data_IF_615441586068
#
_entry.id   IF_615441586068
#
_cell.length_a   1.000
_cell.length_b   1.000
_cell.length_c   1.000
_cell.angle_alpha   90.00
_cell.angle_beta   90.00
_cell.angle_gamma   90.00
#
_symmetry.space_group_name_H-M   'P 1'
#
loop_
_entity.id
_entity.type
_entity.pdbx_description
1 polymer ?
#
# COMPACT_ATOMS: atom_id res chain seq x y z
N UNK A 1 0.41 -25.21 7.33
CA UNK A 1 -1.08 -25.46 8.18
C UNK A 1 -1.88 -23.97 8.09
N UNK A 2 -2.65 -24.16 7.11
CA UNK A 2 -3.79 -22.61 7.10
C UNK A 2 -4.25 -22.64 8.70
N UNK A 3 -4.09 -22.09 9.20
CA UNK A 3 -4.35 -21.29 10.86
C UNK A 3 -5.38 -20.32 10.82
N UNK A 4 -6.83 -20.08 10.81
CA UNK A 4 -7.44 -19.48 10.43
C UNK A 4 -7.88 -18.01 11.66
N UNK A 5 -7.15 -18.33 12.76
CA UNK A 5 -7.70 -17.82 13.36
C UNK A 5 -6.33 -15.73 14.12
N UNK A 6 -5.00 -16.75 12.35
CA UNK A 6 -4.16 -15.56 12.42
C UNK A 6 -5.24 -13.95 11.29
N UNK A 7 -5.80 -14.86 10.36
CA UNK A 7 -6.66 -14.39 9.70
C UNK A 7 -7.58 -12.97 10.54
N UNK A 8 -8.10 -14.10 11.88
CA UNK A 8 -8.70 -13.50 12.41
C UNK A 8 -8.37 -11.73 13.45
N UNK A 9 -7.14 -12.57 13.71
CA UNK A 9 -5.94 -11.77 14.32
C UNK A 9 -5.51 -10.23 13.56
N UNK A 10 -5.21 -10.41 12.98
CA UNK A 10 -4.91 -9.64 11.52
C UNK A 10 -6.14 -8.69 11.53
N UNK A 11 -7.12 -9.39 10.97
CA UNK A 11 -8.11 -8.55 10.42
C UNK A 11 -8.85 -7.70 11.63
N UNK A 12 -8.98 -8.24 12.59
CA UNK A 12 -9.30 -7.90 14.24
C UNK A 12 -8.48 -6.55 14.41
N UNK A 13 -7.25 -6.63 14.37
CA UNK A 13 -5.96 -5.77 14.61
C UNK A 13 -6.34 -4.22 14.02
N UNK A 14 -6.26 -4.87 12.96
CA UNK A 14 -6.47 -3.83 11.77
C UNK A 14 -7.98 -2.85 11.69
N UNK A 15 -9.35 -3.90 12.05
CA UNK A 15 -10.66 -3.33 12.37
C UNK A 15 -10.36 -2.18 14.01
N UNK A 16 -9.73 -2.66 15.21
CA UNK A 16 -9.87 -2.26 16.25
C UNK A 16 -8.67 -0.82 16.17
N UNK A 17 -7.60 -0.72 15.27
CA UNK A 17 -6.56 0.22 14.75
C UNK A 17 -7.55 1.55 14.11
N UNK A 18 -8.25 0.91 13.25
CA UNK A 18 -9.39 1.83 12.44
C UNK A 18 -10.06 2.47 13.06
N UNK A 19 -10.83 1.64 14.25
CA UNK A 19 -12.21 2.41 14.77
C UNK A 19 -11.29 2.99 15.75
N UNK A 20 -10.40 3.04 16.11
CA UNK A 20 -9.56 3.85 17.11
C UNK A 20 -9.14 4.93 16.62
N UNK A 21 -8.71 4.97 15.67
CA UNK A 21 -8.49 5.96 14.60
C UNK A 21 -9.42 7.39 14.35
N UNK A 22 -10.72 6.18 14.54
CA UNK A 22 -11.95 7.20 13.54
C UNK A 22 -12.80 7.55 15.04
N UNK A 23 -12.92 7.00 16.69
CA UNK A 23 -12.95 7.33 18.06
C UNK A 23 -12.69 8.65 18.13
N UNK A 24 -10.92 8.62 17.73
CA UNK A 24 -10.10 9.36 18.20
C UNK A 24 -9.04 10.39 17.73
N UNK A 25 -9.35 11.22 16.10
CA UNK A 25 -9.00 11.37 15.34
C UNK A 25 -7.41 12.19 15.66
N UNK A 26 -7.64 13.14 16.84
CA UNK A 26 -6.93 13.78 17.51
C UNK A 26 -5.19 12.85 17.79
N UNK A 27 -5.33 11.69 18.02
CA UNK A 27 -3.97 11.06 17.82
C UNK A 27 -3.60 11.58 16.63
N UNK A 28 -4.12 11.37 15.63
CA UNK A 28 -3.21 11.51 14.00
C UNK A 28 -3.00 12.55 13.31
N UNK A 29 -3.68 13.73 13.90
CA UNK A 29 -4.12 15.12 13.07
C UNK A 29 -4.40 16.61 13.83
N UNK A 30 -4.48 17.23 13.90
CA UNK A 30 -5.03 18.33 14.69
C UNK A 30 -6.18 18.90 13.57
N UNK A 31 -6.94 19.41 15.07
CA UNK A 31 -8.43 19.97 14.47
C UNK A 31 -8.10 20.58 12.90
N UNK A 32 -7.23 21.95 12.95
CA UNK A 32 -7.37 22.74 12.01
C UNK A 32 -6.59 21.88 10.87
N UNK A 33 -5.74 20.57 11.08
CA UNK A 33 -5.19 20.58 9.53
C UNK A 33 -6.56 19.59 8.80
N UNK A 34 -7.33 19.01 9.72
CA UNK A 34 -8.31 18.34 9.36
C UNK A 34 -9.40 18.87 8.52
N UNK A 35 -9.70 20.70 9.08
CA UNK A 35 -10.66 21.46 8.84
C UNK A 35 -10.46 21.96 7.31
N UNK A 36 -9.18 22.39 6.94
CA UNK A 36 -8.44 22.04 5.75
C UNK A 36 -8.49 21.82 4.28
N UNK A 37 -8.98 20.48 4.93
CA UNK A 37 -8.90 19.53 3.70
C UNK A 37 -10.60 19.58 3.21
N UNK A 38 -11.67 20.18 3.99
CA UNK A 38 -12.94 20.35 3.39
C UNK A 38 -12.93 21.21 2.25
N UNK A 39 -11.72 22.00 2.10
CA UNK A 39 -11.64 22.90 1.22
C UNK A 39 -10.84 22.34 -0.25
N UNK A 40 -10.33 21.28 -0.08
CA UNK A 40 -10.05 20.13 -1.14
C UNK A 40 -10.95 20.49 -2.03
N UNK A 41 -10.38 20.83 -3.69
CA UNK A 41 -11.37 20.35 -4.99
C UNK A 41 -12.34 19.30 -4.89
N UNK A 42 -11.04 18.01 -4.35
CA UNK A 42 -12.15 16.67 -4.90
C UNK A 42 -12.43 16.38 -3.30
N UNK A 43 -13.04 16.91 -2.55
CA UNK A 43 -13.38 16.62 -0.75
C UNK A 43 -14.84 16.17 -1.40
N UNK A 44 -15.55 15.53 -0.56
CA UNK A 44 -16.63 14.92 -1.27
C UNK A 44 -17.29 14.46 0.29
N UNK A 45 -16.64 15.03 1.31
CA UNK A 45 -17.26 14.86 2.95
C UNK A 45 -17.00 16.27 3.74
N UNK A 46 -18.30 16.47 4.52
CA UNK A 46 -18.56 17.58 5.32
C UNK A 46 -18.28 17.56 6.42
N UNK A 47 -17.22 16.72 6.55
CA UNK A 47 -16.78 16.68 8.43
C UNK A 47 -15.75 16.10 8.80
N UNK A 48 -14.68 16.78 9.43
CA UNK A 48 -13.14 16.67 9.53
C UNK A 48 -13.18 15.49 9.61
N UNK A 49 -11.59 14.25 8.40
CA UNK A 49 -11.24 13.06 8.62
C UNK A 49 -10.06 12.83 8.46
N UNK A 50 -9.39 12.09 9.38
CA UNK A 50 -7.79 11.98 9.31
C UNK A 50 -7.80 10.74 8.34
N UNK A 51 -6.78 11.13 7.49
CA UNK A 51 -6.48 10.20 6.06
C UNK A 51 -5.31 9.32 6.35
N UNK A 52 -5.24 8.70 7.58
CA UNK A 52 -3.71 8.15 7.95
C UNK A 52 -4.29 6.62 7.91
N UNK A 53 -5.75 5.90 7.61
CA UNK A 53 -5.81 4.66 7.88
C UNK A 53 -5.44 3.79 7.73
N UNK A 54 -4.04 3.86 6.21
CA UNK A 54 -3.79 3.03 6.19
C UNK A 54 -2.19 2.33 7.19
N UNK A 55 -1.72 3.14 8.11
CA UNK A 55 -1.09 2.65 9.40
C UNK A 55 -1.80 1.05 9.61
N UNK A 56 -3.51 1.43 10.01
CA UNK A 56 -3.45 0.13 10.76
C UNK A 56 -3.45 -1.28 9.85
N UNK A 57 -3.81 -0.65 8.38
CA UNK A 57 -3.26 -1.97 7.43
C UNK A 57 -1.80 -2.64 7.59
N UNK A 58 -0.93 -1.51 7.45
CA UNK A 58 0.66 -2.16 7.56
C UNK A 58 1.22 -2.90 8.52
N UNK A 59 0.42 -1.80 9.90
CA UNK A 59 0.33 -2.82 11.00
C UNK A 59 0.21 -4.30 11.17
N UNK A 60 -0.95 -4.56 10.79
CA UNK A 60 -1.72 -6.14 10.71
C UNK A 60 -1.18 -6.72 9.71
N UNK A 61 -0.47 -6.17 8.84
CA UNK A 61 0.00 -6.93 7.53
C UNK A 61 1.58 -7.61 8.40
N UNK A 62 2.33 -6.50 8.82
CA UNK A 62 3.80 -6.81 9.82
C UNK A 62 3.30 -7.28 11.31
N UNK A 63 2.54 -7.70 11.65
CA UNK A 63 2.09 -8.82 12.47
C UNK A 63 1.59 -9.87 12.29
N UNK A 64 1.11 -10.42 10.91
CA UNK A 64 0.53 -11.47 10.10
C UNK A 64 2.19 -11.75 9.59
N UNK A 65 2.83 -11.32 9.40
CA UNK A 65 4.61 -11.42 8.61
C UNK A 65 5.24 -11.69 9.50
N UNK A 66 5.37 -11.27 10.99
CA UNK A 66 5.95 -11.74 12.03
C UNK A 66 5.57 -13.02 12.54
N UNK A 67 4.69 -13.24 12.36
CA UNK A 67 4.06 -14.50 13.35
C UNK A 67 4.57 -15.26 12.06
N UNK A 68 4.22 -15.53 10.73
CA UNK A 68 4.38 -16.64 9.69
C UNK A 68 5.84 -16.27 9.12
N UNK A 69 6.73 -15.79 10.56
CA UNK A 69 8.20 -15.21 9.59
C UNK A 69 8.86 -16.73 8.86
N UNK A 70 8.89 -18.06 9.51
CA UNK A 70 9.23 -18.98 8.81
C UNK A 70 9.02 -19.85 8.40
N UNK A 71 7.45 -19.51 7.99
CA UNK A 71 6.90 -19.65 6.30
C UNK A 71 6.55 -18.87 5.41
N UNK A 72 7.09 -17.86 5.31
CA UNK A 72 7.15 -16.91 4.06
C UNK A 72 7.79 -16.82 3.23
N UNK A 73 7.70 -16.62 1.96
CA UNK A 73 8.64 -16.85 0.97
C UNK A 73 9.73 -15.58 0.84
N UNK A 74 10.46 -15.64 0.87
CA UNK A 74 11.66 -14.77 0.42
C UNK A 74 11.20 -13.09 -1.00
N UNK A 75 10.22 -13.71 -1.63
CA UNK A 75 9.51 -12.94 -3.03
C UNK A 75 8.25 -11.98 -2.19
N UNK A 76 8.26 -12.60 -1.26
CA UNK A 76 6.29 -11.86 -0.65
C UNK A 76 7.38 -10.47 -0.29
N UNK A 77 8.23 -10.82 0.86
CA UNK A 77 9.18 -10.06 1.97
C UNK A 77 9.87 -9.00 0.97
N UNK A 78 10.59 -9.51 0.01
CA UNK A 78 11.15 -8.58 -1.07
C UNK A 78 10.01 -7.42 -1.48
N UNK A 79 8.75 -8.11 -1.86
CA UNK A 79 7.69 -7.29 -2.59
C UNK A 79 6.98 -6.37 -1.62
N UNK A 80 6.73 -6.94 -0.60
CA UNK A 80 6.38 -6.26 1.07
C UNK A 80 7.29 -4.87 1.11
N UNK A 81 8.66 -5.25 1.64
CA UNK A 81 9.50 -4.06 1.33
C UNK A 81 9.87 -3.40 -0.02
N UNK A 82 9.79 -3.57 -0.96
CA UNK A 82 9.33 -2.86 -2.30
C UNK A 82 8.66 -1.51 -2.28
N UNK A 83 6.70 -2.66 -1.68
CA UNK A 83 5.96 -1.85 -1.56
C UNK A 83 5.98 -0.44 -0.29
N UNK A 84 6.73 -0.46 0.75
CA UNK A 84 7.34 0.37 1.66
C UNK A 84 7.52 1.58 0.81
N UNK A 85 8.16 1.78 -0.03
CA UNK A 85 8.35 2.94 -0.54
C UNK A 85 7.30 3.60 -1.29
N UNK A 86 6.37 3.14 -1.85
CA UNK A 86 4.64 3.96 -2.16
C UNK A 86 4.19 3.79 -0.74
N UNK A 87 4.06 3.04 0.19
CA UNK A 87 3.76 3.76 1.42
C UNK A 87 4.01 4.98 2.19
N UNK A 88 5.30 5.09 2.22
CA UNK A 88 6.04 6.18 2.67
C UNK A 88 5.69 7.55 2.19
N UNK A 89 5.50 7.49 1.13
CA UNK A 89 5.31 8.80 0.13
C UNK A 89 3.86 9.17 0.14
N UNK A 90 2.87 7.62 0.22
CA UNK A 90 1.46 8.57 0.35
C UNK A 90 1.58 8.43 1.74
N UNK A 91 1.82 7.84 2.81
CA UNK A 91 1.58 8.40 4.38
C UNK A 91 2.28 10.13 4.31
N UNK A 92 2.85 9.99 4.01
CA UNK A 92 3.82 11.59 3.74
C UNK A 92 2.67 12.79 3.31
N UNK A 93 2.24 11.91 2.05
CA UNK A 93 0.86 13.04 1.55
C UNK A 93 0.14 13.30 2.18
N UNK A 94 -0.65 11.89 2.61
CA UNK A 94 -1.47 12.17 3.71
C UNK A 94 -1.55 12.95 5.20
N UNK A 95 -0.31 13.23 5.31
CA UNK A 95 0.57 14.01 6.71
C UNK A 95 0.81 15.33 5.88
N UNK A 96 1.23 15.54 5.16
CA UNK A 96 1.55 17.09 4.63
C UNK A 96 0.81 17.23 3.85
N UNK A 97 0.17 16.79 2.91
CA UNK A 97 -0.63 17.67 1.05
C UNK A 97 0.27 18.11 0.87
N UNK A 98 1.45 17.98 0.42
CA UNK A 98 2.73 18.81 -0.23
C UNK A 98 3.23 17.86 -1.08
N UNK A 99 2.55 16.90 -1.43
CA UNK A 99 2.92 15.76 -2.60
C UNK A 99 2.74 16.09 -3.85
N UNK A 100 3.32 16.34 -5.13
CA UNK A 100 2.24 16.28 -6.25
C UNK A 100 1.64 15.37 -6.95
N UNK A 101 1.14 14.78 -7.50
CA UNK A 101 0.51 13.66 -8.32
C UNK A 101 1.53 13.16 -9.03
N UNK A 102 2.51 13.78 -9.56
CA UNK A 102 3.71 13.24 -10.60
C UNK A 102 5.19 12.27 -9.06
N UNK A 103 4.93 13.34 -8.66
CA UNK A 103 5.87 12.60 -7.23
C UNK A 103 5.20 11.20 -6.88
N UNK A 104 4.05 11.42 -6.38
CA UNK A 104 3.21 9.66 -6.56
C UNK A 104 3.46 8.51 -7.26
N UNK A 105 3.07 9.26 -8.47
CA UNK A 105 3.17 8.41 -9.53
C UNK A 105 4.62 7.70 -9.63
N UNK A 106 5.58 8.45 -9.69
CA UNK A 106 7.38 7.92 -9.68
C UNK A 106 7.64 6.95 -8.34
N UNK A 107 6.90 7.81 -7.26
CA UNK A 107 7.33 6.38 -6.24
C UNK A 107 6.32 5.27 -6.36
N UNK A 108 5.37 4.86 -7.28
CA UNK A 108 4.60 3.89 -7.23
C UNK A 108 5.43 2.96 -8.67
N UNK A 109 6.23 3.60 -9.38
CA UNK A 109 7.04 3.40 -10.44
C UNK A 109 8.30 2.47 -9.99
N UNK A 110 8.92 3.47 -8.92
CA UNK A 110 10.38 2.92 -8.18
C UNK A 110 9.55 1.60 -7.26
N UNK A 111 8.40 1.62 -6.86
CA UNK A 111 8.20 0.66 -6.06
C UNK A 111 7.76 -1.04 -6.63
N UNK A 112 7.46 -0.35 -8.36
CA UNK A 112 7.14 -1.45 -8.63
C UNK A 112 8.52 -2.12 -9.36
N UNK A 113 9.35 -1.35 -10.01
CA UNK A 113 10.68 -1.48 -10.38
C UNK A 113 11.52 -2.08 -9.39
N UNK A 114 11.82 -2.05 -8.05
CA UNK A 114 12.59 -2.39 -6.81
C UNK A 114 11.71 -3.86 -6.42
N UNK A 115 10.26 -4.26 -6.54
CA UNK A 115 10.01 -5.81 -6.68
C UNK A 115 10.17 -6.26 -7.69
N UNK A 116 10.30 -5.88 -9.29
CA UNK A 116 10.72 -6.94 -10.53
C UNK A 116 12.20 -7.13 -10.04
N UNK A 117 13.25 -6.31 -9.51
CA UNK A 117 14.95 -6.39 -9.57
C UNK A 117 14.83 -7.29 -8.67
N UNK A 118 14.38 -7.24 -6.94
CA UNK A 118 14.17 -7.97 -6.03
C UNK A 118 13.75 -9.36 -6.22
N UNK A 119 12.22 -9.55 -6.66
CA UNK A 119 12.01 -10.81 -6.95
C UNK A 119 12.04 -11.49 -8.24
N UNK A 120 12.94 -10.84 -9.41
CA UNK A 120 13.12 -11.46 -10.92
C UNK A 120 11.26 -11.64 -11.44
N UNK A 121 10.01 -11.40 -10.71
CA UNK A 121 9.01 -11.66 -11.39
C UNK A 121 8.34 -10.10 -11.95
N UNK A 122 7.80 -10.61 -13.26
CA UNK A 122 7.32 -9.97 -13.79
C UNK A 122 5.69 -10.57 -14.46
N UNK A 123 4.48 -9.74 -14.86
CA UNK A 123 3.74 -10.16 -15.41
C UNK A 123 3.42 -11.55 -16.28
N UNK A 124 3.08 -12.41 -16.11
CA UNK A 124 3.93 -13.60 -16.88
C UNK A 124 2.49 -13.75 -18.13
N UNK A 125 1.49 -12.96 -17.63
CA UNK A 125 0.39 -13.34 -19.22
C UNK A 125 -1.02 -11.98 -18.98
N UNK A 126 -0.73 -12.12 -19.85
CA UNK A 126 -2.72 -10.89 -19.44
C UNK A 126 -3.75 -11.16 -20.16
N UNK A 127 -4.08 -12.98 -20.41
CA UNK A 127 -4.84 -13.97 -20.75
C UNK A 127 -5.59 -12.44 -22.07
N UNK A 128 -4.97 -12.07 -22.53
CA UNK A 128 -5.54 -12.05 -23.98
C UNK A 128 -5.39 -12.74 -25.39
N UNK A 129 -3.96 -13.05 -25.17
CA UNK A 129 -3.85 -13.64 -26.47
C UNK A 129 -3.04 -15.56 -25.55
N UNK A 130 -2.85 -16.40 -26.74
CA UNK A 130 -1.89 -17.54 -26.43
C UNK A 130 -0.77 -16.81 -26.27
N UNK A 131 0.27 -17.43 -24.96
CA UNK A 131 1.31 -17.21 -24.56
C UNK A 131 2.01 -16.36 -23.68
N UNK A 132 3.47 -16.51 -23.55
CA UNK A 132 3.41 -15.93 -22.36
C UNK A 132 4.23 -14.32 -22.78
N UNK A 133 3.83 -13.28 -21.95
CA UNK A 133 4.44 -12.28 -22.03
C UNK A 133 5.51 -12.22 -21.61
N UNK A 134 6.57 -13.22 -20.52
CA UNK A 134 7.55 -13.46 -20.09
C UNK A 134 8.58 -13.64 -21.59
N UNK A 135 8.05 -14.11 -22.89
CA UNK A 135 8.76 -14.26 -24.10
C UNK A 135 9.31 -12.61 -24.58
N UNK A 136 8.66 -11.55 -24.29
CA UNK A 136 8.79 -10.28 -25.04
C UNK A 136 9.61 -9.78 -23.53
N UNK A 137 10.50 -9.48 -23.09
CA UNK A 137 11.05 -9.01 -21.42
C UNK A 137 10.58 -7.77 -21.34
N UNK A 138 10.82 -6.68 -22.24
CA UNK A 138 10.79 -5.40 -22.43
C UNK A 138 9.14 -4.75 -22.34
N UNK A 139 8.44 -5.34 -22.95
CA UNK A 139 6.71 -5.17 -22.96
C UNK A 139 6.41 -6.10 -21.55
N UNK A 140 7.24 -7.15 -21.23
CA UNK A 140 6.63 -7.34 -20.06
C UNK A 140 6.89 -6.91 -18.36
N UNK A 141 7.82 -6.29 -18.83
CA UNK A 141 8.72 -4.97 -17.71
C UNK A 141 7.47 -4.05 -17.91
N UNK A 142 7.36 -3.09 -18.94
CA UNK A 142 7.04 -2.11 -19.26
C UNK A 142 5.51 -2.19 -18.64
N UNK A 143 4.86 -3.48 -19.16
CA UNK A 143 3.23 -3.75 -18.64
C UNK A 143 3.38 -3.61 -17.24
N UNK A 144 4.16 -4.49 -16.67
CA UNK A 144 4.09 -4.49 -15.22
C UNK A 144 4.50 -3.48 -13.85
N UNK A 145 5.48 -2.23 -14.69
CA UNK A 145 5.76 -1.02 -14.39
C UNK A 145 4.57 -0.41 -14.41
N UNK A 146 3.33 -0.35 -15.41
CA UNK A 146 2.30 0.42 -15.96
C UNK A 146 1.34 -0.12 -14.73
N UNK A 147 1.78 -1.18 -14.65
CA UNK A 147 -0.26 -1.76 -13.89
C UNK A 147 -0.11 -1.87 -12.89
N UNK A 148 1.35 -1.65 -12.09
CA UNK A 148 1.53 -1.92 -10.67
C UNK A 148 1.52 -0.52 -10.04
N UNK A 149 1.78 1.00 -11.30
CA UNK A 149 1.95 2.14 -10.41
C UNK A 149 0.26 2.89 -11.13
#
# INVERSE_FOLDING_TARGET
>A
MFEPWILLVTFFSSLAIGLLFIARPSLLATQEHMERDLGARQATHTRPTPRVGGIGIVVAIALGCAYYADQLKTDLLFSLAAGLVVFWVGLREDIHRNISPRARLLAAFISAALAITLTRTVVPDLGLFPGSLVQWILPAIAITLLWSA
#
